data_IF_100439862874
#
_entry.id   IF_100439862874
#
_cell.length_a   1.000
_cell.length_b   1.000
_cell.length_c   1.000
_cell.angle_alpha   90.00
_cell.angle_beta   90.00
_cell.angle_gamma   90.00
#
_symmetry.space_group_name_H-M   'P 1'
#
loop_
_entity.id
_entity.type
_entity.pdbx_description
1 polymer ?
#
# COMPACT_ATOMS: atom_id res chain seq x y z
N UNK A 1 1.65 -8.39 23.98
CA UNK A 1 1.71 -7.80 22.13
C UNK A 1 1.29 -8.48 21.54
N UNK A 2 1.36 -9.58 20.76
CA UNK A 2 0.74 -10.71 20.32
C UNK A 2 -1.06 -10.53 20.60
N UNK A 3 -1.49 -11.19 21.81
CA UNK A 3 -2.89 -11.25 22.06
C UNK A 3 -3.29 -10.03 21.75
N UNK A 4 -2.74 -8.46 21.52
CA UNK A 4 -3.45 -7.75 21.57
C UNK A 4 -3.42 -7.32 19.96
N UNK A 5 -2.88 -7.38 19.34
CA UNK A 5 -2.71 -7.74 17.78
C UNK A 5 -4.39 -8.51 17.45
N UNK A 6 -4.14 -9.64 17.86
CA UNK A 6 -5.61 -11.05 17.68
C UNK A 6 -6.81 -9.97 18.02
N UNK A 7 -6.87 -9.21 18.59
CA UNK A 7 -8.31 -8.53 19.37
C UNK A 7 -8.18 -7.11 18.28
N UNK A 8 -7.90 -6.79 17.40
CA UNK A 8 -8.25 -5.72 16.49
C UNK A 8 -9.33 -5.70 15.38
N UNK A 9 -9.81 -4.96 15.20
CA UNK A 9 -11.61 -5.37 14.22
C UNK A 9 -11.37 -4.34 13.52
N UNK A 10 -12.40 -3.99 12.46
CA UNK A 10 -12.50 -2.90 11.44
C UNK A 10 -11.08 -2.38 10.76
N UNK A 11 -11.15 -1.30 10.72
CA UNK A 11 -9.92 0.03 10.31
C UNK A 11 -9.03 -0.37 11.13
N UNK A 12 -8.75 -1.01 12.42
CA UNK A 12 -7.44 -1.17 13.06
C UNK A 12 -7.38 -2.47 12.86
N UNK A 13 -8.20 -3.70 12.26
CA UNK A 13 -7.60 -4.90 11.56
C UNK A 13 -6.53 -4.69 10.50
N UNK A 14 -5.38 -5.60 10.82
CA UNK A 14 -4.46 -5.58 9.45
C UNK A 14 -5.28 -6.73 8.21
N UNK A 15 -4.78 -7.01 6.89
CA UNK A 15 -5.77 -7.80 5.89
C UNK A 15 -4.97 -9.18 6.29
N UNK A 16 -3.38 -9.11 6.87
CA UNK A 16 -2.39 -9.86 7.44
C UNK A 16 -2.24 -9.51 8.76
N UNK A 17 -2.12 -10.52 9.43
CA UNK A 17 -1.78 -10.81 11.08
C UNK A 17 -0.35 -12.03 11.01
N UNK A 18 0.89 -10.42 11.04
CA UNK A 18 2.10 -11.16 11.17
C UNK A 18 3.21 -11.43 12.49
N UNK A 19 2.53 -12.56 13.42
CA UNK A 19 3.32 -12.95 14.64
C UNK A 19 4.56 -13.07 14.86
N UNK A 20 5.89 -12.02 15.10
CA UNK A 20 6.89 -12.40 15.08
C UNK A 20 7.66 -13.34 15.83
N UNK A 21 8.32 -14.04 15.06
CA UNK A 21 9.07 -15.66 16.03
C UNK A 21 10.79 -14.60 15.42
N UNK A 22 10.91 -13.72 14.92
CA UNK A 22 12.33 -13.47 13.97
C UNK A 22 13.10 -12.32 14.45
N UNK A 23 13.22 -10.86 14.22
CA UNK A 23 13.56 -9.57 15.12
C UNK A 23 13.18 -9.37 16.40
N UNK A 24 12.09 -9.86 16.32
CA UNK A 24 11.26 -9.25 17.80
C UNK A 24 10.99 -10.10 18.65
N UNK A 25 11.93 -11.62 18.49
CA UNK A 25 12.20 -12.77 19.14
C UNK A 25 13.97 -12.46 19.50
N UNK A 26 13.97 -12.54 20.49
CA UNK A 26 15.95 -13.26 20.91
C UNK A 26 16.01 -14.05 20.77
N UNK A 27 16.81 -14.51 19.96
CA UNK A 27 17.38 -15.93 19.45
C UNK A 27 17.40 -16.98 20.68
N UNK A 28 17.71 -16.92 21.78
CA UNK A 28 17.41 -17.81 23.11
C UNK A 28 16.02 -18.15 23.54
N UNK A 29 15.07 -17.19 23.12
CA UNK A 29 13.55 -17.15 23.33
C UNK A 29 12.60 -17.86 21.96
N UNK A 30 13.37 -17.98 21.10
CA UNK A 30 12.58 -18.22 19.81
C UNK A 30 11.38 -19.78 19.77
N UNK A 31 11.97 -20.77 20.83
CA UNK A 31 11.46 -21.91 20.65
C UNK A 31 9.96 -21.44 21.72
N UNK A 32 10.07 -20.63 22.94
CA UNK A 32 8.93 -19.82 23.49
C UNK A 32 8.40 -19.32 23.00
N UNK A 33 8.44 -18.50 21.84
CA UNK A 33 8.05 -17.61 20.68
C UNK A 33 7.09 -18.55 19.80
N UNK A 34 7.74 -19.24 19.24
CA UNK A 34 6.64 -20.35 18.87
C UNK A 34 5.64 -20.93 19.72
N UNK A 35 5.81 -21.33 20.74
CA UNK A 35 5.29 -21.85 21.60
C UNK A 35 3.77 -20.67 21.87
N UNK A 36 4.62 -19.46 21.94
CA UNK A 36 3.14 -18.33 22.72
C UNK A 36 2.91 -18.17 21.41
N UNK A 37 3.39 -17.98 20.10
CA UNK A 37 2.68 -17.67 18.75
C UNK A 37 0.91 -18.82 18.67
N UNK A 38 1.40 -19.97 18.58
CA UNK A 38 0.44 -21.14 18.60
C UNK A 38 -0.46 -20.88 19.68
N UNK A 39 -0.04 -20.57 21.12
CA UNK A 39 -0.70 -20.30 21.92
C UNK A 39 -2.24 -19.17 21.72
N UNK A 40 -1.37 -18.12 21.28
CA UNK A 40 -2.94 -17.09 20.82
C UNK A 40 -2.94 -17.02 19.92
N UNK A 41 -2.47 -18.02 18.92
CA UNK A 41 -3.65 -18.55 17.60
C UNK A 41 -4.42 -18.99 17.75
N UNK A 42 -4.29 -20.35 18.28
CA UNK A 42 -5.60 -21.57 18.99
C UNK A 42 -6.37 -20.72 20.04
N UNK A 43 -6.73 -19.50 20.64
CA UNK A 43 -7.26 -18.85 21.51
C UNK A 43 -7.95 -17.84 21.05
N UNK A 44 -7.37 -16.75 19.92
CA UNK A 44 -7.99 -15.88 19.04
C UNK A 44 -8.20 -15.83 17.74
N UNK A 45 -7.21 -16.78 16.78
CA UNK A 45 -7.32 -16.58 15.53
C UNK A 45 -8.31 -16.82 14.67
N UNK A 46 -9.93 -18.01 15.26
CA UNK A 46 -10.69 -17.92 15.06
C UNK A 46 -11.93 -16.81 14.43
N UNK A 47 -11.58 -15.88 15.63
CA UNK A 47 -12.24 -14.25 15.84
C UNK A 47 -11.40 -13.82 14.67
N UNK A 48 -10.01 -13.52 14.14
CA UNK A 48 -9.33 -12.45 13.58
C UNK A 48 -9.72 -12.64 12.46
N UNK A 49 -10.04 -11.01 11.68
CA UNK A 49 -10.79 -11.13 10.68
C UNK A 49 -10.01 -11.42 9.00
N UNK A 50 -8.74 -11.21 9.34
CA UNK A 50 -7.80 -11.62 8.24
C UNK A 50 -6.85 -12.94 8.29
N UNK A 51 -6.26 -13.01 7.49
CA UNK A 51 -5.03 -13.92 7.29
C UNK A 51 -4.30 -13.83 8.49
N UNK A 52 -3.50 -15.03 8.67
CA UNK A 52 -2.31 -15.01 9.75
C UNK A 52 -0.95 -15.37 9.21
N UNK A 53 0.12 -15.02 9.10
CA UNK A 53 1.32 -15.69 8.50
C UNK A 53 2.58 -15.51 9.45
N UNK A 54 2.80 -16.03 10.18
CA UNK A 54 3.67 -15.83 11.29
C UNK A 54 4.90 -15.58 10.84
N UNK A 55 5.42 -14.72 11.04
CA UNK A 55 7.22 -14.66 10.56
C UNK A 55 8.30 -15.72 11.54
N UNK A 56 9.00 -16.64 10.50
CA UNK A 56 9.46 -17.64 11.15
C UNK A 56 11.00 -17.27 11.24
N UNK A 57 11.69 -17.65 11.56
CA UNK A 57 13.44 -17.35 11.15
C UNK A 57 14.05 -18.16 10.08
N UNK A 58 14.69 -17.67 9.10
CA UNK A 58 15.71 -18.04 8.00
C UNK A 58 16.66 -17.47 7.99
N UNK A 59 17.42 -17.86 7.51
CA UNK A 59 18.91 -17.29 6.85
C UNK A 59 19.33 -17.70 5.44
N UNK A 60 19.72 -17.07 4.69
CA UNK A 60 20.12 -18.03 3.25
C UNK A 60 21.68 -18.78 3.66
N UNK A 61 22.30 -18.49 4.56
CA UNK A 61 23.87 -18.87 4.67
C UNK A 61 24.18 -19.83 5.90
N UNK A 62 22.73 -19.68 6.50
CA UNK A 62 22.98 -20.42 8.04
C UNK A 62 22.19 -22.03 8.23
N UNK A 63 22.78 -22.89 7.43
CA UNK A 63 22.24 -24.02 8.07
C UNK A 63 21.23 -24.55 8.69
N UNK A 64 22.08 -24.02 10.02
CA UNK A 64 21.11 -24.01 11.24
C UNK A 64 19.94 -23.32 12.02
N UNK A 65 20.22 -21.91 11.09
CA UNK A 65 18.77 -21.43 11.29
C UNK A 65 18.21 -21.74 10.72
N UNK A 66 17.79 -22.75 9.28
CA UNK A 66 16.91 -23.23 8.20
C UNK A 66 16.66 -24.58 9.16
N UNK A 67 17.29 -25.04 10.19
CA UNK A 67 17.36 -26.10 10.50
C UNK A 67 16.13 -25.92 11.96
N UNK A 68 16.59 -24.35 12.15
CA UNK A 68 15.53 -24.45 13.30
C UNK A 68 14.11 -24.03 12.63
N UNK A 69 14.49 -23.08 11.42
CA UNK A 69 13.20 -22.92 11.11
C UNK A 69 11.79 -24.17 10.69
N UNK A 70 12.79 -25.41 10.05
CA UNK A 70 11.94 -26.58 9.82
C UNK A 70 11.22 -26.98 11.77
N UNK A 71 11.94 -26.60 12.36
CA UNK A 71 11.57 -27.61 13.54
C UNK A 71 10.42 -26.51 14.09
N UNK A 72 10.25 -25.45 13.70
CA UNK A 72 9.43 -24.47 14.07
C UNK A 72 7.84 -24.55 13.21
N UNK A 73 8.35 -24.59 11.85
CA UNK A 73 7.51 -25.19 11.10
C UNK A 73 6.57 -26.42 11.39
N UNK A 74 7.10 -27.28 11.61
CA UNK A 74 6.67 -28.62 11.93
C UNK A 74 5.65 -28.59 13.26
N UNK A 75 6.23 -27.62 14.49
CA UNK A 75 5.12 -27.35 15.57
C UNK A 75 4.44 -26.41 15.51
N UNK A 76 4.42 -25.37 14.87
CA UNK A 76 3.22 -24.22 14.69
C UNK A 76 2.35 -24.71 13.38
N UNK A 77 2.27 -25.79 12.64
CA UNK A 77 1.92 -26.78 11.91
C UNK A 77 0.71 -27.81 12.50
N UNK A 78 1.36 -28.19 13.73
CA UNK A 78 0.97 -29.25 14.44
C UNK A 78 -0.55 -29.67 14.03
N UNK A 79 -1.28 -30.44 14.06
CA UNK A 79 -2.70 -30.73 13.93
C UNK A 79 -3.62 -30.86 15.43
N UNK A 80 -2.48 -31.53 15.95
CA UNK A 80 -2.68 -31.43 17.61
C UNK A 80 -2.83 -30.14 18.40
N UNK A 81 -2.60 -28.84 17.32
CA UNK A 81 -2.54 -27.28 18.31
C UNK A 81 -3.08 -26.78 17.21
N UNK A 82 -4.57 -26.57 17.82
CA UNK A 82 -5.77 -25.89 17.13
C UNK A 82 -5.10 -24.68 16.24
N UNK A 83 -4.02 -23.81 16.33
CA UNK A 83 -3.45 -23.31 15.42
C UNK A 83 -3.57 -23.34 13.80
N UNK A 84 -3.14 -24.42 13.36
CA UNK A 84 -3.12 -24.62 12.31
C UNK A 84 -4.20 -23.96 11.35
N UNK A 85 -5.61 -24.45 12.41
CA UNK A 85 -6.35 -24.55 11.30
C UNK A 85 -6.91 -22.48 11.06
N UNK A 86 -6.19 -21.89 11.74
CA UNK A 86 -6.40 -20.28 11.39
C UNK A 86 -4.94 -19.69 10.61
N UNK A 87 -4.12 -20.46 10.50
CA UNK A 87 -2.68 -20.21 9.75
C UNK A 87 -3.03 -19.94 8.19
N UNK A 88 -3.24 -19.13 7.48
CA UNK A 88 -3.04 -19.34 6.16
C UNK A 88 -1.58 -19.20 5.38
N UNK A 89 -0.71 -19.01 6.19
CA UNK A 89 0.69 -19.01 5.52
C UNK A 89 1.64 -18.56 6.15
N UNK A 90 3.42 -17.81 5.79
CA UNK A 90 4.45 -17.69 6.69
C UNK A 90 5.07 -16.54 6.21
N UNK A 91 5.92 -16.11 6.41
CA UNK A 91 6.58 -14.74 6.21
C UNK A 91 8.06 -15.24 6.28
N UNK A 92 9.00 -15.72 5.40
CA UNK A 92 10.28 -16.00 5.38
C UNK A 92 10.82 -14.87 5.30
N UNK A 93 11.95 -14.37 6.48
CA UNK A 93 12.71 -13.49 6.43
C UNK A 93 14.55 -14.18 5.74
N UNK A 94 15.04 -13.09 5.29
CA UNK A 94 16.43 -13.30 4.75
C UNK A 94 16.72 -14.47 3.73
N UNK A 95 16.06 -14.26 2.94
CA UNK A 95 16.19 -15.19 1.84
C UNK A 95 17.28 -14.43 1.07
N UNK A 96 18.03 -15.33 0.38
CA UNK A 96 19.04 -14.82 -0.67
C UNK A 96 18.72 -15.27 -2.73
N UNK A 97 18.89 -15.74 -3.38
CA UNK A 97 18.78 -16.47 -4.87
C UNK A 97 17.13 -17.39 -5.04
N UNK A 98 16.45 -17.31 -6.23
CA UNK A 98 15.38 -17.97 -6.10
C UNK A 98 15.29 -19.23 -5.63
N UNK A 99 16.66 -19.92 -5.40
CA UNK A 99 16.80 -21.70 -5.57
C UNK A 99 16.73 -21.58 -3.83
N UNK A 100 16.94 -20.85 -2.54
CA UNK A 100 16.44 -20.31 -1.71
C UNK A 100 15.38 -20.44 -1.35
N UNK A 101 14.46 -19.43 -2.39
CA UNK A 101 13.03 -19.28 -2.02
C UNK A 101 12.12 -20.58 -2.39
N UNK A 102 12.40 -21.22 -3.46
CA UNK A 102 12.64 -22.80 -3.59
C UNK A 102 12.95 -24.01 -2.15
N UNK A 103 13.89 -23.82 -1.58
CA UNK A 103 13.60 -24.88 -0.35
C UNK A 103 12.58 -24.09 0.88
N UNK A 104 12.43 -23.19 0.84
CA UNK A 104 11.31 -22.62 2.11
C UNK A 104 10.61 -22.95 1.37
N UNK A 105 10.06 -22.96 0.16
CA UNK A 105 8.79 -23.83 0.04
C UNK A 105 8.47 -25.15 0.24
N UNK A 106 9.89 -25.92 -0.67
CA UNK A 106 10.16 -27.31 0.20
C UNK A 106 9.38 -27.44 1.58
N UNK A 107 10.10 -26.73 2.38
CA UNK A 107 10.01 -26.49 4.08
C UNK A 107 8.41 -27.11 4.11
N UNK A 108 7.89 -26.08 3.68
CA UNK A 108 6.38 -25.52 3.87
C UNK A 108 5.63 -27.11 3.00
N UNK A 109 5.77 -27.20 2.23
CA UNK A 109 5.42 -28.58 1.35
C UNK A 109 5.78 -29.90 2.33
N UNK A 110 6.65 -29.70 2.66
CA UNK A 110 7.29 -31.21 3.82
C UNK A 110 6.21 -31.15 4.40
N UNK A 111 6.18 -30.67 5.38
CA UNK A 111 5.34 -29.81 6.72
C UNK A 111 3.19 -30.28 6.39
N UNK A 112 3.49 -29.70 5.29
CA UNK A 112 1.55 -30.01 4.75
C UNK A 112 1.85 -31.75 4.53
N UNK A 113 2.42 -32.32 3.77
CA UNK A 113 2.76 -33.45 3.54
C UNK A 113 2.70 -34.46 5.16
N UNK A 114 3.83 -33.89 5.98
CA UNK A 114 3.78 -34.54 7.01
C UNK A 114 2.35 -34.27 8.30
N UNK A 115 2.05 -33.41 8.04
CA UNK A 115 0.86 -32.81 8.55
C UNK A 115 -0.70 -33.18 8.02
N UNK A 116 -0.78 -34.24 7.10
CA UNK A 116 -1.88 -34.24 5.77
C UNK A 116 -3.25 -33.22 5.65
N UNK A 117 -2.58 -31.85 5.57
CA UNK A 117 -2.98 -31.07 4.76
C UNK A 117 -3.04 -31.01 3.14
N UNK A 118 -3.30 -30.00 2.60
CA UNK A 118 -3.22 -30.24 1.36
C UNK A 118 -2.03 -29.24 0.84
N UNK A 119 -0.96 -29.95 0.00
CA UNK A 119 -0.42 -29.61 -1.20
C UNK A 119 -0.70 -27.81 -1.55
N UNK A 120 0.07 -26.75 -1.05
CA UNK A 120 -0.60 -25.21 -1.51
C UNK A 120 -1.40 -24.86 -0.48
N UNK A 121 -1.70 -25.39 0.62
CA UNK A 121 -2.88 -24.85 1.38
C UNK A 121 -2.17 -23.77 2.30
N UNK A 122 -1.31 -23.56 2.31
CA UNK A 122 -0.18 -22.26 3.48
C UNK A 122 0.73 -21.59 1.95
N UNK A 123 0.20 -20.36 2.53
CA UNK A 123 1.07 -19.28 1.77
C UNK A 123 2.01 -19.05 1.84
N UNK A 124 3.12 -18.70 0.94
CA UNK A 124 4.18 -17.57 1.26
C UNK A 124 4.73 -16.50 1.02
N UNK A 125 5.33 -15.74 1.89
CA UNK A 125 5.27 -14.27 1.61
C UNK A 125 7.18 -14.53 2.05
N UNK A 126 7.94 -13.42 1.39
CA UNK A 126 9.30 -13.63 1.52
C UNK A 126 9.35 -11.96 1.35
N UNK A 127 10.93 -11.38 2.32
CA UNK A 127 11.20 -10.28 2.68
C UNK A 127 12.30 -10.05 1.55
N UNK A 128 12.06 -9.02 0.60
CA UNK A 128 13.43 -8.92 -0.31
C UNK A 128 14.01 -7.64 0.73
N UNK A 129 15.11 -8.33 1.66
CA UNK A 129 16.16 -7.70 2.37
C UNK A 129 17.45 -8.11 2.14
N UNK A 130 18.21 -8.38 0.48
CA UNK A 130 19.08 -8.50 0.59
C UNK A 130 19.48 -8.55 -0.97
N UNK A 131 20.91 -7.84 -1.53
CA UNK A 131 21.57 -7.68 -2.60
C UNK A 131 20.76 -9.52 -3.35
N UNK A 132 21.02 -10.20 -3.33
CA UNK A 132 20.99 -11.27 -4.14
C UNK A 132 19.60 -11.87 -4.21
N UNK A 133 18.33 -11.57 -3.20
CA UNK A 133 16.88 -11.68 -3.19
C UNK A 133 16.72 -10.36 -4.50
N UNK A 134 17.08 -9.05 -4.45
CA UNK A 134 17.10 -8.39 -4.89
C UNK A 134 17.27 -8.75 -6.36
N UNK A 135 18.46 -8.88 -6.40
CA UNK A 135 18.73 -9.70 -8.45
C UNK A 135 17.91 -10.95 -8.19
N UNK A 136 17.51 -11.31 -7.82
CA UNK A 136 16.43 -12.61 -8.00
C UNK A 136 15.00 -12.06 -8.47
N UNK A 137 14.78 -11.16 -8.43
CA UNK A 137 13.64 -10.63 -9.06
C UNK A 137 13.65 -10.67 -10.61
N UNK A 138 14.85 -10.50 -10.63
CA UNK A 138 14.53 -10.31 -12.50
C UNK A 138 14.38 -11.32 -12.93
N UNK A 139 14.55 -12.62 -12.42
CA UNK A 139 14.34 -14.07 -12.79
C UNK A 139 12.98 -15.04 -12.31
N UNK A 140 12.24 -14.39 -11.42
CA UNK A 140 10.92 -14.12 -10.95
C UNK A 140 10.04 -14.52 -12.18
N UNK A 141 9.81 -14.30 -12.90
CA UNK A 141 8.53 -14.36 -14.04
C UNK A 141 9.14 -15.36 -14.45
N UNK A 142 9.85 -15.61 -14.90
CA UNK A 142 10.34 -16.87 -15.56
C UNK A 142 9.83 -18.12 -15.04
N UNK A 143 10.96 -17.61 -13.71
CA UNK A 143 11.08 -19.22 -12.61
C UNK A 143 8.98 -19.93 -12.47
N UNK A 144 8.30 -18.46 -12.27
CA UNK A 144 6.90 -18.73 -11.55
C UNK A 144 6.18 -19.51 -13.46
N UNK A 145 6.89 -18.83 -14.18
CA UNK A 145 6.05 -19.65 -15.85
C UNK A 145 6.59 -20.83 -16.10
N UNK A 146 7.44 -21.57 -15.18
CA UNK A 146 8.09 -23.19 -15.60
C UNK A 146 6.82 -24.15 -14.90
N UNK A 147 6.33 -25.32 -15.98
CA UNK A 147 5.69 -25.98 -14.69
C UNK A 147 6.15 -26.95 -14.00
N UNK A 148 7.24 -26.81 -13.93
CA UNK A 148 8.05 -27.79 -12.10
C UNK A 148 8.34 -26.43 -11.27
N UNK A 149 7.60 -25.75 -11.49
CA UNK A 149 7.84 -24.47 -10.76
C UNK A 149 7.04 -24.73 -9.09
N UNK A 150 8.19 -24.71 -8.41
CA UNK A 150 7.66 -25.07 -6.71
C UNK A 150 7.67 -23.69 -6.29
N UNK A 151 6.82 -22.69 -6.61
CA UNK A 151 6.88 -21.14 -6.06
C UNK A 151 5.14 -21.21 -6.29
N UNK A 152 4.14 -22.32 -6.24
CA UNK A 152 2.76 -21.57 -6.38
C UNK A 152 1.97 -21.19 -5.21
N UNK A 153 2.83 -21.21 -4.30
CA UNK A 153 2.44 -20.75 -3.09
C UNK A 153 2.66 -19.18 -2.72
N UNK A 154 3.90 -18.93 -3.34
CA UNK A 154 4.23 -17.33 -2.93
C UNK A 154 3.35 -16.53 -3.72
N UNK A 155 2.70 -15.38 -2.56
CA UNK A 155 2.05 -14.54 -3.23
C UNK A 155 2.09 -12.91 -2.64
N UNK A 156 3.34 -13.05 -1.96
CA UNK A 156 3.74 -11.29 -1.61
C UNK A 156 5.20 -11.23 -1.41
N UNK A 157 5.64 -9.83 -1.60
CA UNK A 157 6.85 -10.02 -1.88
C UNK A 157 6.91 -8.07 -0.87
N UNK A 158 7.99 -8.17 0.23
CA UNK A 158 8.05 -7.49 1.28
C UNK A 158 9.41 -6.47 0.93
N UNK A 159 9.62 -5.43 1.02
CA UNK A 159 10.78 -4.43 1.37
C UNK A 159 11.33 -4.78 2.52
N UNK A 160 12.56 -5.13 3.07
CA UNK A 160 13.35 -5.42 4.05
C UNK A 160 14.32 -4.08 4.58
N UNK A 161 14.30 -2.83 4.11
CA UNK A 161 15.38 -2.11 4.09
C UNK A 161 16.74 -1.83 4.96
N UNK A 162 15.70 -2.05 6.27
CA UNK A 162 17.31 -2.94 7.60
C UNK A 162 18.01 -3.24 7.10
N UNK A 163 17.89 -4.58 6.68
CA UNK A 163 18.99 -5.64 6.52
C UNK A 163 19.17 -5.31 4.93
N UNK A 164 18.25 -5.21 4.30
CA UNK A 164 18.93 -4.42 2.82
C UNK A 164 20.01 -3.74 3.15
N UNK A 165 20.11 -2.63 3.99
CA UNK A 165 21.12 -1.55 4.08
C UNK A 165 22.34 -1.99 4.76
N UNK A 166 21.98 -3.03 5.81
CA UNK A 166 23.21 -3.35 6.47
C UNK A 166 23.90 -4.90 5.05
N UNK A 167 23.36 -5.69 4.52
CA UNK A 167 24.02 -6.55 3.54
C UNK A 167 24.39 -5.78 2.09
N UNK A 168 23.91 -4.20 1.82
CA UNK A 168 24.67 -3.06 1.02
C UNK A 168 25.98 -2.43 1.61
N UNK A 169 26.38 -2.74 2.77
CA UNK A 169 26.99 -2.34 3.58
C UNK A 169 26.66 -0.55 3.45
N UNK A 170 25.44 -0.16 3.25
CA UNK A 170 24.87 1.17 2.80
C UNK A 170 25.37 2.20 4.36
N UNK A 171 26.01 3.30 3.91
CA UNK A 171 26.38 4.15 5.38
C UNK A 171 25.98 5.58 4.66
N UNK A 172 25.11 6.22 5.73
CA UNK A 172 24.44 7.64 5.63
C UNK A 172 25.08 8.67 6.75
N UNK A 173 25.63 9.45 6.51
CA UNK A 173 26.46 10.47 7.39
C UNK A 173 25.25 10.69 8.60
N UNK A 174 23.99 10.91 8.52
CA UNK A 174 23.48 10.99 9.92
C UNK A 174 23.19 10.01 10.64
N UNK A 175 23.29 8.23 9.97
CA UNK A 175 23.47 6.83 10.56
C UNK A 175 21.79 6.75 10.37
N UNK A 176 21.08 7.32 9.86
CA UNK A 176 19.87 6.74 9.37
C UNK A 176 19.69 5.59 8.24
N UNK A 177 18.55 5.03 7.39
CA UNK A 177 18.59 4.44 6.44
C UNK A 177 18.60 5.18 5.51
N UNK A 178 19.35 4.78 4.10
CA UNK A 178 19.17 5.39 3.12
C UNK A 178 17.48 5.64 2.57
N UNK A 179 17.51 6.40 1.32
CA UNK A 179 16.10 6.22 0.43
C UNK A 179 16.08 5.13 -0.58
N UNK A 180 15.74 3.46 0.26
CA UNK A 180 15.54 2.84 -1.16
C UNK A 180 14.69 2.88 -1.96
N UNK A 181 14.23 3.69 -2.57
CA UNK A 181 13.27 4.14 -3.34
C UNK A 181 13.74 2.97 -4.81
N UNK A 182 14.75 2.43 -5.27
CA UNK A 182 15.15 2.05 -5.86
C UNK A 182 14.84 0.25 -5.72
N UNK A 183 15.17 0.04 -4.25
CA UNK A 183 14.42 -1.61 -3.97
C UNK A 183 12.94 -1.29 -4.30
N UNK A 184 12.12 -0.82 -3.36
CA UNK A 184 11.13 -0.20 -3.35
C UNK A 184 10.12 -0.62 -4.69
N UNK A 185 11.03 -0.02 -6.10
CA UNK A 185 10.68 -0.13 -7.11
C UNK A 185 10.84 -1.58 -8.13
N UNK A 186 12.22 -1.60 -7.66
CA UNK A 186 12.42 -3.35 -7.92
C UNK A 186 11.37 -4.47 -7.70
N UNK A 187 11.00 -4.23 -6.45
CA UNK A 187 10.26 -5.43 -5.47
C UNK A 187 8.97 -5.05 -6.49
N UNK A 188 8.19 -3.75 -6.47
CA UNK A 188 6.79 -3.42 -6.73
C UNK A 188 6.83 -4.44 -8.60
N UNK A 189 7.77 -3.61 -9.56
CA UNK A 189 7.62 -4.20 -11.03
C UNK A 189 8.17 -5.94 -10.73
N UNK A 190 8.88 -6.57 -10.07
CA UNK A 190 9.16 -8.22 -10.15
C UNK A 190 7.80 -8.57 -9.78
N UNK A 191 6.99 -8.22 -8.21
CA UNK A 191 5.85 -9.11 -8.16
C UNK A 191 4.70 -8.71 -9.20
N UNK A 192 5.15 -7.80 -10.20
CA UNK A 192 3.64 -7.29 -11.18
C UNK A 192 4.05 -7.70 -12.12
N UNK A 193 5.21 -7.89 -12.43
CA UNK A 193 5.53 -9.15 -13.72
C UNK A 193 5.51 -10.48 -13.56
N UNK A 194 5.44 -11.14 -12.30
CA UNK A 194 5.03 -12.91 -11.46
C UNK A 194 3.46 -12.33 -11.27
N UNK A 195 2.75 -11.48 -11.41
CA UNK A 195 1.35 -11.42 -10.83
C UNK A 195 1.18 -11.42 -8.85
N UNK A 196 1.93 -11.36 -8.55
CA UNK A 196 2.17 -11.31 -7.09
C UNK A 196 2.00 -9.89 -6.57
N UNK A 197 1.23 -9.76 -4.95
CA UNK A 197 1.40 -8.02 -4.58
C UNK A 197 2.93 -8.38 -3.96
N UNK A 198 3.14 -6.77 -4.04
CA UNK A 198 4.09 -6.21 -3.36
C UNK A 198 3.74 -4.89 -2.27
N UNK A 199 4.86 -4.95 -1.31
CA UNK A 199 4.33 -4.07 -0.11
C UNK A 199 5.40 -3.52 0.51
N UNK A 200 5.68 -2.27 1.11
CA UNK A 200 6.61 -1.60 1.78
C UNK A 200 6.85 -2.19 3.16
N UNK A 201 8.24 -2.67 3.79
CA UNK A 201 9.05 -2.92 4.89
C UNK A 201 8.04 -1.87 5.84
N UNK A 202 8.49 -2.21 7.18
CA UNK A 202 8.06 -1.29 8.53
C UNK A 202 8.26 0.59 8.51
N UNK A 203 7.94 1.43 8.50
CA UNK A 203 7.84 2.76 9.10
C UNK A 203 8.40 2.72 10.06
N UNK A 204 9.27 3.23 10.84
CA UNK A 204 9.82 3.39 12.36
C UNK A 204 9.66 4.35 12.84
N UNK A 205 9.16 5.52 12.09
CA UNK A 205 8.65 6.73 13.46
C UNK A 205 7.21 6.44 13.96
N UNK A 206 6.85 5.27 14.44
CA UNK A 206 5.27 5.07 14.55
C UNK A 206 4.50 6.08 15.43
N UNK A 207 5.54 7.13 15.80
CA UNK A 207 4.23 8.78 15.83
C UNK A 207 4.29 9.75 14.89
N UNK A 208 4.90 9.55 13.63
CA UNK A 208 4.86 10.33 12.63
C UNK A 208 3.80 9.55 11.66
N UNK A 209 2.60 9.94 11.76
CA UNK A 209 1.34 9.50 11.27
C UNK A 209 1.56 10.33 9.82
N UNK A 210 1.83 11.53 9.99
CA UNK A 210 1.64 12.09 8.47
C UNK A 210 2.84 11.49 7.85
N UNK A 211 3.96 11.40 7.74
CA UNK A 211 5.06 10.73 7.50
C UNK A 211 4.63 9.49 6.73
N UNK A 212 4.13 8.64 7.73
CA UNK A 212 3.41 7.23 7.33
C UNK A 212 2.55 7.35 6.04
N UNK A 213 1.75 8.42 6.15
CA UNK A 213 0.90 8.65 4.81
C UNK A 213 1.36 9.15 4.10
N UNK A 214 2.68 10.28 4.02
CA UNK A 214 3.06 10.64 2.55
C UNK A 214 4.08 8.91 1.95
N UNK A 215 4.29 8.08 3.04
CA UNK A 215 5.23 7.00 2.22
C UNK A 215 4.28 5.87 1.86
N UNK A 216 3.03 6.11 2.22
CA UNK A 216 2.10 5.40 1.70
C UNK A 216 1.62 5.67 0.31
N UNK A 217 1.16 7.24 -0.10
CA UNK A 217 0.93 7.64 -1.17
C UNK A 217 2.00 7.08 -2.01
N UNK A 218 3.62 7.42 -1.78
CA UNK A 218 4.79 7.52 -2.22
C UNK A 218 4.53 5.62 -3.38
N UNK A 219 4.37 4.91 -2.05
CA UNK A 219 4.19 3.41 -2.69
C UNK A 219 3.26 3.20 -3.27
N UNK A 220 2.13 3.35 -3.35
CA UNK A 220 1.02 3.62 -4.28
C UNK A 220 1.33 4.16 -5.71
N UNK A 221 1.83 5.11 -5.66
CA UNK A 221 2.45 5.72 -7.23
C UNK A 221 3.45 4.81 -7.71
N UNK A 222 4.24 3.88 -7.01
CA UNK A 222 5.22 2.72 -7.31
C UNK A 222 4.72 1.69 -7.51
N UNK A 223 3.30 1.26 -7.27
CA UNK A 223 2.25 0.08 -7.46
C UNK A 223 2.55 -0.57 -6.26
N UNK A 224 2.82 -0.59 -5.10
CA UNK A 224 2.84 -1.14 -3.88
C UNK A 224 1.36 -1.09 -2.94
N UNK A 225 0.53 -2.63 -2.97
CA UNK A 225 -0.42 -2.26 -2.39
C UNK A 225 -0.54 -2.24 -0.82
N UNK A 226 0.55 -1.78 -0.62
CA UNK A 226 0.73 -1.80 1.34
C UNK A 226 1.75 -1.67 2.16
N UNK A 227 1.74 -1.63 3.32
CA UNK A 227 2.78 -1.33 4.39
C UNK A 227 2.79 -2.30 5.16
N UNK A 228 3.87 -2.44 5.70
CA UNK A 228 4.08 -3.61 7.05
C UNK A 228 4.11 -2.20 7.98
N UNK A 229 3.16 -2.49 8.59
CA UNK A 229 2.41 -1.72 9.83
C UNK A 229 3.29 -2.44 11.38
N UNK A 230 3.20 -1.33 12.37
CA UNK A 230 4.00 -2.22 13.71
C UNK A 230 3.12 -1.33 14.82
N UNK A 231 2.13 -0.44 14.30
CA UNK A 231 0.58 -0.18 15.11
C UNK A 231 -0.52 0.17 14.88
N UNK A 232 -1.56 0.05 15.81
CA UNK A 232 -3.05 0.00 14.81
C UNK A 232 -3.45 1.70 14.78
N UNK A 233 -2.57 2.61 15.09
CA UNK A 233 -2.56 3.70 14.24
C UNK A 233 -2.15 3.98 12.78
N UNK A 234 -1.05 3.35 12.31
CA UNK A 234 -0.69 2.98 11.14
C UNK A 234 -1.32 1.91 10.50
N UNK A 235 -2.19 0.69 11.06
CA UNK A 235 -3.05 -0.07 10.41
C UNK A 235 -4.08 0.32 9.82
N UNK A 236 -4.51 1.75 10.73
CA UNK A 236 -5.88 2.48 10.27
C UNK A 236 -5.34 3.03 9.26
N UNK A 237 -4.65 4.34 9.31
CA UNK A 237 -3.78 4.83 8.20
C UNK A 237 -3.57 3.65 6.91
N UNK A 238 -3.21 3.04 6.76
CA UNK A 238 -2.52 1.86 6.02
C UNK A 238 -3.93 1.65 5.29
N UNK A 239 -4.96 1.26 6.22
CA UNK A 239 -6.49 1.02 5.36
C UNK A 239 -7.21 1.65 4.62
N UNK A 240 -6.92 2.99 5.35
CA UNK A 240 -7.64 4.37 4.58
C UNK A 240 -7.02 4.93 3.67
N UNK A 241 -6.11 4.84 3.54
CA UNK A 241 -4.54 5.88 2.56
C UNK A 241 -5.00 5.08 1.43
N UNK A 242 -5.08 3.50 0.58
CA UNK A 242 -4.95 3.16 -0.43
C UNK A 242 -6.47 3.69 -1.57
N UNK A 243 -7.63 3.72 -0.35
CA UNK A 243 -9.03 4.02 -0.88
C UNK A 243 -9.16 5.40 -1.46
N UNK A 244 -9.90 5.72 -2.36
CA UNK A 244 -10.39 7.32 -2.64
C UNK A 244 -10.77 7.96 -1.45
N UNK A 245 -10.17 9.31 -1.80
CA UNK A 245 -10.47 10.13 -0.23
C UNK A 245 -11.97 10.06 -0.85
N UNK A 246 -12.68 10.80 1.08
CA UNK A 246 -14.00 11.01 1.09
C UNK A 246 -14.49 12.40 0.30
N UNK A 247 -13.81 13.25 0.34
CA UNK A 247 -14.08 14.50 -0.80
C UNK A 247 -13.22 14.61 -1.31
N UNK A 248 -13.23 14.87 -2.51
CA UNK A 248 -11.75 15.10 -3.72
C UNK A 248 -11.17 16.24 -3.04
N UNK A 249 -9.80 16.59 -3.56
CA UNK A 249 -9.58 17.71 -3.02
C UNK A 249 -8.39 18.36 -4.55
N UNK A 250 -8.16 19.46 -3.93
CA UNK A 250 -7.13 20.44 -4.81
C UNK A 250 -5.51 20.39 -4.27
N UNK A 251 -4.62 20.52 -5.21
CA UNK A 251 -3.33 20.27 -4.70
C UNK A 251 -2.69 21.42 -5.44
N UNK A 252 -1.80 22.79 -4.95
CA UNK A 252 -0.88 23.09 -5.66
C UNK A 252 0.59 22.49 -5.33
N UNK A 253 1.41 22.47 -6.42
CA UNK A 253 2.61 22.37 -6.87
C UNK A 253 3.48 23.66 -6.17
N UNK A 254 4.19 23.64 -5.25
CA UNK A 254 5.06 24.54 -4.81
C UNK A 254 6.65 24.51 -5.33
N UNK A 255 7.41 24.48 -6.26
CA UNK A 255 8.54 24.17 -6.21
C UNK A 255 8.55 22.58 -6.33
N UNK A 256 7.85 21.92 -6.95
CA UNK A 256 7.58 20.39 -7.00
C UNK A 256 7.11 19.67 -5.68
N UNK A 257 6.39 20.35 -4.57
CA UNK A 257 6.20 19.89 -3.47
C UNK A 257 4.40 19.98 -3.33
N UNK A 258 3.92 19.39 -3.51
CA UNK A 258 2.23 19.31 -3.73
C UNK A 258 1.62 19.82 -2.41
N UNK A 259 0.71 20.94 -2.09
CA UNK A 259 0.22 21.53 -0.95
C UNK A 259 -1.08 21.02 -1.10
N UNK A 260 -1.74 20.86 0.10
CA UNK A 260 -3.49 20.39 -0.15
C UNK A 260 -3.93 21.91 0.33
N UNK A 261 -5.34 21.92 -1.03
CA UNK A 261 -5.66 23.26 -0.64
C UNK A 261 -6.77 23.54 0.63
N UNK A 262 -7.10 23.76 1.40
CA UNK A 262 -8.16 23.77 2.35
C UNK A 262 -9.50 24.09 1.73
N UNK A 263 -10.60 23.38 1.95
CA UNK A 263 -11.70 23.74 1.30
C UNK A 263 -12.79 24.72 2.62
N UNK A 264 -12.58 25.60 1.67
CA UNK A 264 -13.52 26.99 2.58
C UNK A 264 -14.96 27.29 2.00
N UNK A 265 -15.97 27.09 2.19
CA UNK A 265 -17.38 27.93 1.69
C UNK A 265 -17.50 27.59 0.11
N UNK A 266 -17.15 26.87 -0.24
CA UNK A 266 -16.79 26.32 -1.62
C UNK A 266 -15.75 27.04 -2.07
N UNK A 267 -14.98 27.62 -1.28
CA UNK A 267 -13.14 27.62 -2.47
C UNK A 267 -12.63 26.93 -1.64
N UNK A 268 -11.28 26.93 -2.65
CA UNK A 268 -10.29 26.22 -2.26
C UNK A 268 -9.24 27.34 -1.93
N UNK A 269 -8.57 27.62 -0.76
CA UNK A 269 -7.79 28.52 0.01
C UNK A 269 -6.26 27.85 0.24
N UNK A 270 -5.20 28.76 -0.35
CA UNK A 270 -3.83 28.69 0.24
C UNK A 270 -3.62 29.39 1.02
N UNK A 271 -3.07 29.16 2.07
CA UNK A 271 -2.69 30.21 3.81
C UNK A 271 -1.12 30.02 3.87
N UNK A 272 -0.21 29.68 2.58
CA UNK A 272 1.36 30.11 2.46
C UNK A 272 2.07 30.68 2.77
N UNK A 273 3.29 31.24 2.93
CA UNK A 273 3.98 32.21 2.37
C UNK A 273 4.90 31.85 1.21
N UNK A 274 4.68 30.94 0.50
CA UNK A 274 5.59 30.36 -0.37
C UNK A 274 4.89 30.56 -2.06
N UNK A 275 3.58 31.05 -1.94
CA UNK A 275 2.64 31.54 -3.11
C UNK A 275 1.78 32.84 -2.75
N UNK A 276 2.21 33.75 -3.58
CA UNK A 276 1.71 35.00 -3.17
C UNK A 276 1.35 35.87 -4.55
N UNK A 277 -0.40 36.54 -3.86
CA UNK A 277 -0.47 36.76 -5.24
C UNK A 277 -1.20 38.03 -4.95
N UNK A 278 -1.11 39.21 -5.86
CA UNK A 278 -1.35 40.35 -5.89
C UNK A 278 -2.10 41.12 -7.31
N UNK A 279 -3.19 41.71 -6.65
CA UNK A 279 -3.62 42.49 -8.26
C UNK A 279 -2.90 43.68 -8.04
N UNK A 280 -2.17 44.07 -9.30
CA UNK A 280 -1.60 45.26 -9.59
C UNK A 280 -2.33 46.40 -10.51
N UNK A 281 -3.19 45.68 -10.99
CA UNK A 281 -3.98 47.05 -11.86
C UNK A 281 -5.43 46.34 -12.35
N UNK A 282 -6.11 46.65 -13.62
CA UNK A 282 -7.11 46.52 -14.20
C UNK A 282 -6.77 45.32 -14.87
N UNK A 283 -7.20 43.78 -14.70
CA UNK A 283 -6.69 42.71 -15.03
C UNK A 283 -4.86 42.66 -15.06
N UNK A 284 -4.46 42.81 -14.28
CA UNK A 284 -3.15 42.47 -13.37
C UNK A 284 -2.60 42.16 -12.48
N UNK A 285 -1.73 41.00 -12.51
CA UNK A 285 -1.34 40.02 -11.32
C UNK A 285 -0.09 40.25 -11.07
N UNK A 286 0.45 39.52 -9.72
CA UNK A 286 2.08 40.07 -9.63
C UNK A 286 1.50 38.28 -8.79
N UNK A 287 1.80 37.35 -9.72
CA UNK A 287 2.05 35.92 -9.08
C UNK A 287 3.44 35.90 -8.78
N UNK A 288 3.68 35.00 -7.01
CA UNK A 288 5.52 34.83 -6.49
C UNK A 288 4.89 33.24 -6.35
N UNK A 289 5.63 32.34 -6.53
CA UNK A 289 5.66 30.90 -6.27
C UNK A 289 7.14 30.32 -6.18
N UNK A 290 7.21 30.19 -4.54
CA UNK A 290 8.41 29.94 -4.60
C UNK A 290 10.45 30.79 -4.94
N UNK A 291 9.86 31.78 -4.54
CA UNK A 291 10.46 33.18 -5.47
C UNK A 291 10.74 33.84 -6.36
N UNK A 292 9.74 32.96 -7.62
CA UNK A 292 9.96 33.29 -8.84
C UNK A 292 8.82 34.27 -9.11
N UNK A 293 8.62 35.25 -9.55
CA UNK A 293 7.82 36.72 -9.46
C UNK A 293 7.46 36.58 -11.21
N UNK A 294 6.34 36.93 -11.36
CA UNK A 294 5.76 36.56 -12.73
C UNK A 294 4.62 37.64 -12.77
N UNK A 295 4.90 38.97 -13.67
CA UNK A 295 3.12 39.71 -14.24
C UNK A 295 2.62 38.95 -15.33
N UNK A 296 0.96 38.66 -14.56
CA UNK A 296 0.23 38.05 -15.66
C UNK A 296 -1.55 38.91 -16.02
N UNK A 297 -1.87 38.57 -17.06
CA UNK A 297 -2.67 39.10 -16.83
C UNK A 297 -4.42 37.53 -16.55
N UNK A 298 -5.40 38.35 -16.38
CA UNK A 298 -6.18 36.98 -15.54
C UNK A 298 -6.62 36.18 -16.64
N UNK A 299 -5.57 35.84 -17.73
CA UNK A 299 -6.05 35.02 -18.67
C UNK A 299 -4.88 34.01 -18.32
N UNK A 300 -3.59 34.67 -18.78
CA UNK A 300 -2.87 33.82 -18.03
C UNK A 300 -2.08 33.62 -16.65
N UNK A 301 -2.82 33.80 -15.45
CA UNK A 301 -2.85 33.80 -14.50
C UNK A 301 -4.04 32.78 -13.79
N UNK A 302 -5.01 32.43 -14.91
CA UNK A 302 -5.39 31.26 -14.77
C UNK A 302 -5.36 30.09 -15.45
N UNK A 303 -4.41 30.57 -16.82
CA UNK A 303 -3.60 29.37 -17.08
C UNK A 303 -2.58 28.92 -16.57
N UNK A 304 -1.80 29.86 -15.92
CA UNK A 304 -0.70 29.15 -14.85
C UNK A 304 -1.18 28.66 -13.60
N UNK A 305 -1.76 29.19 -12.68
CA UNK A 305 -2.49 28.27 -11.72
C UNK A 305 -3.09 26.87 -12.00
N UNK A 306 -3.99 26.69 -13.34
CA UNK A 306 -4.39 25.17 -13.83
C UNK A 306 -3.07 24.76 -14.43
N UNK A 307 -1.97 25.47 -14.32
CA UNK A 307 -0.68 24.14 -14.94
C UNK A 307 0.15 23.71 -13.36
N UNK A 308 0.01 24.77 -11.82
CA UNK A 308 0.20 24.68 -10.72
C UNK A 308 -0.54 23.59 -9.95
N UNK A 309 -1.67 23.61 -10.43
CA UNK A 309 -2.68 22.68 -9.86
C UNK A 309 -3.06 21.18 -9.96
N UNK A 310 -3.61 20.56 -9.50
CA UNK A 310 -3.78 18.64 -9.99
C UNK A 310 -5.26 18.54 -9.10
N UNK A 311 -5.75 17.49 -9.22
CA UNK A 311 -6.86 17.14 -8.57
C UNK A 311 -7.27 15.63 -8.17
N UNK A 312 -7.35 15.31 -6.71
CA UNK A 312 -7.54 14.06 -6.39
C UNK A 312 -9.00 13.60 -6.21
N UNK A 313 -9.38 12.97 -7.31
CA UNK A 313 -10.86 12.58 -6.93
C UNK A 313 -11.49 11.90 -5.64
N UNK A 314 -12.51 12.55 -5.31
CA UNK A 314 -12.99 11.54 -4.27
C UNK A 314 -13.71 10.03 -5.06
N UNK A 315 -13.84 8.67 -3.82
CA UNK A 315 -14.79 7.84 -4.53
C UNK A 315 -15.93 7.76 -5.43
N UNK A 316 -16.95 9.22 -4.88
CA UNK A 316 -18.29 9.88 -5.73
C UNK A 316 -17.88 10.36 -6.51
N UNK A 317 -16.55 11.15 -7.11
CA UNK A 317 -16.22 11.80 -8.24
C UNK A 317 -15.40 10.45 -9.39
N UNK A 318 -14.96 9.61 -8.96
CA UNK A 318 -14.48 8.36 -9.84
C UNK A 318 -15.76 7.81 -9.74
N UNK A 319 -16.96 7.25 -9.19
CA UNK A 319 -18.41 6.70 -9.38
C UNK A 319 -18.89 7.18 -10.75
N UNK A 320 -18.69 9.09 -10.47
CA UNK A 320 -19.88 9.67 -11.35
C UNK A 320 -19.15 9.52 -12.48
N UNK A 321 -17.79 9.87 -12.86
CA UNK A 321 -17.17 10.06 -13.93
C UNK A 321 -17.16 8.50 -14.66
N UNK A 322 -17.10 7.74 -14.26
CA UNK A 322 -17.07 5.96 -14.62
C UNK A 322 -18.67 5.93 -15.25
N UNK A 323 -19.89 6.63 -14.81
CA UNK A 323 -21.21 5.95 -14.94
C UNK A 323 -21.40 6.99 -16.56
N UNK A 324 -20.95 8.29 -16.52
CA UNK A 324 -21.17 9.19 -17.06
C UNK A 324 -20.14 8.70 -18.47
N UNK A 325 -18.79 7.99 -18.67
CA UNK A 325 -18.78 7.69 -19.64
C UNK A 325 -19.05 6.52 -19.89
N UNK A 326 -19.54 5.65 -19.45
CA UNK A 326 -20.30 4.63 -19.66
C UNK A 326 -21.82 4.63 -20.56
N UNK A 327 -22.61 5.30 -20.09
CA UNK A 327 -23.83 6.34 -20.92
C UNK A 327 -23.29 6.78 -21.91
N UNK A 328 -22.38 7.34 -22.05
CA UNK A 328 -21.47 7.78 -23.33
C UNK A 328 -20.91 7.10 -24.46
N UNK A 329 -20.40 5.93 -23.99
CA UNK A 329 -20.10 4.27 -24.30
C UNK A 329 -21.09 3.87 -25.25
N UNK A 330 -22.76 4.34 -24.63
CA UNK A 330 -23.68 3.51 -25.34
C UNK A 330 -23.88 4.11 -26.26
N UNK A 331 -24.36 5.34 -26.12
CA UNK A 331 -24.61 6.38 -27.28
C UNK A 331 -23.61 6.48 -28.30
N UNK A 332 -22.55 5.66 -28.16
CA UNK A 332 -22.02 5.45 -29.55
C UNK A 332 -20.37 6.61 -29.37
N UNK A 333 -20.10 7.26 -28.39
CA UNK A 333 -18.77 8.31 -28.12
C UNK A 333 -17.83 7.72 -27.99
N UNK A 334 -16.75 7.63 -28.38
CA UNK A 334 -15.61 6.88 -27.93
C UNK A 334 -14.44 7.33 -26.54
N UNK A 335 -15.28 9.15 -26.49
CA UNK A 335 -14.75 9.99 -25.43
C UNK A 335 -15.20 10.87 -25.21
N UNK A 336 -15.05 11.42 -23.81
CA UNK A 336 -16.04 12.91 -23.29
C UNK A 336 -14.97 13.65 -22.74
N UNK A 337 -15.21 15.17 -22.64
CA UNK A 337 -14.61 15.91 -21.92
C UNK A 337 -15.68 15.73 -20.69
N UNK A 338 -14.40 15.75 -19.16
CA UNK A 338 -15.10 15.91 -17.71
C UNK A 338 -14.66 17.35 -17.31
N UNK A 339 -15.59 18.02 -17.24
CA UNK A 339 -15.05 19.81 -16.20
C UNK A 339 -14.94 19.39 -15.26
N UNK A 340 -13.76 19.95 -14.33
CA UNK A 340 -14.06 19.97 -12.83
C UNK A 340 -13.43 21.43 -12.58
N UNK A 341 -13.91 22.20 -12.50
CA UNK A 341 -13.77 23.43 -11.79
C UNK A 341 -13.62 24.17 -10.48
N UNK A 342 -13.14 25.09 -9.87
CA UNK A 342 -12.60 25.50 -8.55
C UNK A 342 -12.69 27.22 -8.66
N UNK A 343 -13.13 27.56 -7.73
CA UNK A 343 -12.07 28.58 -7.18
C UNK A 343 -11.59 28.55 -6.17
N UNK A 344 -10.25 29.09 -6.86
CA UNK A 344 -8.85 29.51 -5.81
C UNK A 344 -8.90 30.87 -5.19
N UNK A 345 -8.31 30.59 -3.55
CA UNK A 345 -8.11 31.95 -3.28
C UNK A 345 -7.03 31.71 -2.47
N UNK A 346 -5.99 33.26 -3.08
CA UNK A 346 -4.69 33.37 -2.65
C UNK A 346 -4.38 34.68 -2.49
N UNK A 347 -4.13 34.47 -1.48
CA UNK A 347 -3.84 36.32 -0.89
C UNK A 347 -5.20 36.98 -0.87
N UNK A 348 -6.45 36.45 -0.78
CA UNK A 348 -7.61 37.31 -1.11
C UNK A 348 -7.71 37.57 -2.46
N UNK A 349 -7.67 37.21 -3.74
CA UNK A 349 -7.93 37.06 -4.57
C UNK A 349 -8.52 35.71 -5.36
N UNK A 350 -9.53 35.56 -5.70
CA UNK A 350 -10.31 34.78 -6.33
C UNK A 350 -10.24 34.63 -7.69
N UNK A 351 -9.62 33.11 -8.69
CA UNK A 351 -9.40 32.88 -9.56
C UNK A 351 -10.44 31.50 -9.49
N UNK A 352 -10.96 31.81 -10.66
CA UNK A 352 -11.70 30.25 -11.32
C UNK A 352 -10.73 29.66 -12.41
N UNK A 353 -10.57 28.44 -12.19
CA UNK A 353 -9.62 27.29 -12.91
C UNK A 353 -10.65 26.19 -12.97
N UNK A 354 -10.85 25.92 -14.34
CA UNK A 354 -11.59 24.88 -14.96
C UNK A 354 -10.29 23.80 -15.73
N UNK A 355 -10.12 22.21 -15.08
CA UNK A 355 -9.50 21.23 -15.30
C UNK A 355 -10.54 20.34 -16.56
N UNK A 356 -10.26 20.27 -17.67
CA UNK A 356 -11.24 19.55 -18.57
C UNK A 356 -10.22 18.59 -18.89
N UNK A 357 -10.43 17.29 -18.16
CA UNK A 357 -10.17 16.01 -18.69
C UNK A 357 -10.67 15.40 -19.95
N UNK A 358 -9.82 14.61 -21.25
CA UNK A 358 -10.71 13.74 -21.59
C UNK A 358 -10.70 12.61 -20.90
N UNK A 359 -11.69 11.70 -20.45
CA UNK A 359 -11.85 10.85 -20.46
C UNK A 359 -12.27 9.63 -22.09
N UNK A 360 -11.67 8.69 -21.87
CA UNK A 360 -11.15 7.39 -22.89
C UNK A 360 -11.33 6.26 -22.29
N UNK A 361 -11.28 5.22 -23.17
CA UNK A 361 -10.89 3.77 -22.54
C UNK A 361 -9.86 3.97 -21.99
N UNK A 362 -8.43 4.31 -21.87
CA UNK A 362 -7.42 4.12 -21.10
C UNK A 362 -8.00 4.97 -19.85
N UNK A 363 -8.51 5.67 -19.96
CA UNK A 363 -8.89 6.57 -18.35
C UNK A 363 -9.47 5.87 -17.87
N UNK A 364 -10.91 5.07 -18.25
CA UNK A 364 -11.88 4.69 -17.52
C UNK A 364 -11.14 3.24 -17.20
N UNK A 365 -10.19 2.72 -17.33
CA UNK A 365 -9.25 1.02 -17.05
C UNK A 365 -8.60 1.67 -16.17
N UNK A 366 -7.92 2.88 -16.29
CA UNK A 366 -7.09 3.29 -15.16
C UNK A 366 -8.12 3.72 -13.75
N UNK A 367 -9.05 4.26 -13.68
CA UNK A 367 -10.02 4.39 -12.40
C UNK A 367 -10.54 3.04 -12.23
N UNK A 368 -10.58 1.90 -12.83
CA UNK A 368 -11.38 0.87 -12.15
C UNK A 368 -10.20 0.34 -11.37
N UNK A 369 -8.85 0.46 -11.16
CA UNK A 369 -8.09 0.25 -10.30
C UNK A 369 -8.60 0.66 -8.92
N UNK A 370 -8.31 1.87 -8.74
CA UNK A 370 -9.47 1.99 -6.78
C UNK A 370 -10.42 1.94 -6.84
N UNK A 371 -11.51 1.93 -7.85
CA UNK A 371 -13.17 0.76 -7.31
C UNK A 371 -12.79 -0.76 -7.09
N UNK A 372 -12.07 -1.31 -7.83
CA UNK A 372 -11.81 -2.79 -7.36
C UNK A 372 -11.15 -2.79 -6.45
N UNK A 373 -10.56 -2.33 -6.17
CA UNK A 373 -9.89 -2.37 -4.88
C UNK A 373 -10.84 -1.98 -3.49
N UNK A 374 -11.29 -0.75 -3.95
CA UNK A 374 -12.71 -0.76 -2.55
C UNK A 374 -13.76 -1.67 -3.28
N UNK A 375 -14.17 -2.15 -3.84
CA UNK A 375 -14.91 -3.24 -3.91
C UNK A 375 -14.34 -4.62 -3.31
N UNK A 376 -12.70 -5.02 -3.76
CA UNK A 376 -12.55 -6.43 -3.24
C UNK A 376 -12.50 -5.96 -1.30
N UNK A 377 -12.00 -4.72 -0.49
CA UNK A 377 -12.41 -4.23 0.42
C UNK A 377 -13.32 -4.46 1.00
N UNK A 378 -14.61 -4.44 0.83
CA UNK A 378 -16.03 -4.02 1.12
C UNK A 378 -16.33 -5.29 0.61
N UNK A 379 -16.09 -6.46 -0.26
CA UNK A 379 -16.63 -8.04 -0.08
C UNK A 379 -16.07 -8.52 0.67
N UNK A 380 -14.84 -8.65 1.48
CA UNK A 380 -13.53 -9.28 1.81
C UNK A 380 -13.20 -8.87 3.44
N UNK A 381 -13.74 -7.90 3.98
CA UNK A 381 -13.62 -7.12 5.18
C UNK A 381 -15.31 -6.87 5.57
N UNK A 382 -15.98 -7.86 5.87
CA UNK A 382 -17.46 -7.42 6.24
C UNK A 382 -17.15 -6.64 7.73
N UNK A 383 -16.34 -6.70 8.91
CA UNK A 383 -16.08 -6.16 9.87
C UNK A 383 -15.57 -4.54 9.77
N UNK A 384 -15.15 -4.17 8.41
CA UNK A 384 -15.22 -2.59 8.11
C UNK A 384 -16.16 -1.82 7.32
N UNK A 385 -17.49 -2.70 6.58
CA UNK A 385 -18.48 -2.22 6.05
C UNK A 385 -18.99 -0.99 6.73
N UNK A 386 -19.54 -1.25 8.25
CA UNK A 386 -20.16 0.00 8.91
C UNK A 386 -19.19 1.33 9.09
N UNK A 387 -17.54 1.30 9.30
CA UNK A 387 -16.45 2.34 8.88
C UNK A 387 -17.00 2.95 7.88
N UNK A 388 -16.89 2.17 6.37
CA UNK A 388 -17.07 2.48 4.83
C UNK A 388 -18.42 3.11 4.69
N UNK A 389 -19.15 2.63 5.09
CA UNK A 389 -20.46 3.21 4.82
C UNK A 389 -20.77 4.86 5.54
N UNK A 390 -20.00 4.75 7.02
CA UNK A 390 -20.01 6.06 7.74
C UNK A 390 -19.30 6.99 7.04
N UNK A 391 -17.96 6.75 6.96
CA UNK A 391 -17.10 7.28 5.37
C UNK A 391 -17.26 7.74 4.28
N UNK A 392 -18.27 7.09 3.75
CA UNK A 392 -18.24 7.59 1.97
C UNK A 392 -19.82 8.03 2.02
N UNK A 393 -20.92 7.26 2.62
CA UNK A 393 -22.09 7.37 2.77
C UNK A 393 -22.72 6.20 1.48
N UNK A 394 -23.39 5.37 2.38
CA UNK A 394 -24.32 4.29 2.02
C UNK A 394 -24.53 4.26 0.24
N UNK A 395 -25.57 5.14 -0.64
CA UNK A 395 -25.37 5.63 -1.53
C UNK A 395 -23.97 5.57 -2.57
N UNK A 396 -23.06 5.98 -2.21
CA UNK A 396 -21.73 5.91 -2.52
C UNK A 396 -21.30 4.76 -2.76
N UNK A 397 -21.48 4.45 -1.81
CA UNK A 397 -21.24 2.91 -1.45
C UNK A 397 -21.33 1.38 -2.27
N UNK A 398 -22.95 1.79 -2.24
CA UNK A 398 -24.06 0.72 -3.49
C UNK A 398 -23.74 0.87 -4.75
N UNK A 399 -23.27 2.37 -4.98
CA UNK A 399 -23.03 2.85 -6.73
C UNK A 399 -21.57 2.33 -6.99
N UNK A 400 -20.69 2.37 -6.17
CA UNK A 400 -19.15 1.89 -6.05
C UNK A 400 -19.36 0.17 -6.04
N UNK A 401 -20.36 -0.72 -5.65
CA UNK A 401 -20.23 -1.84 -5.87
C UNK A 401 -20.86 -2.27 -7.09
N UNK A 402 -21.63 -2.09 -7.67
CA UNK A 402 -21.97 -2.44 -9.29
C UNK A 402 -21.55 -1.28 -10.50
N UNK A 403 -20.89 -0.37 -10.40
CA UNK A 403 -19.83 0.33 -11.24
C UNK A 403 -18.49 -0.51 -11.67
N UNK A 404 -18.15 -0.75 -13.47
CA UNK A 404 -17.07 -1.27 -13.70
C UNK A 404 -17.18 -2.37 -14.38
#
# INVERSE_FOLDING_TARGET
>A
MIRRAAQLRGMQAPDVWVPDNEDATAPSMRDEGAENIISVISEHGAEFPGEIHPRIVWHRDSPATRYQCFEHLLEIADPEKDAIQHIDGFVIPEVGDIDDWKKADEFITIVETKHGLAEGSLAMSVIIESAEAELALADLREEMGKPSNNLERLFLLVDGEVDYTKDMRAITPTGGLPPWEELRHNTSRGASAAGLIAIDGPYDDIRNIEGYHERMTDNQAKGMLGIWSLTPGQVKEANESPLPPKTGSWLLDVNGREVELDAEDGRYVYDGDDVTLETTGDDRYRLLVGGDERELDGDELTEELLDLTSYIPSLNDIVDSMEEFEAAKEAGKGAIAMERSATLLVDGVEVEISNDRMWDEATYQAAQTPITLFQDVYENRPDQHEELEELYGEDVVDRAMVVG
#
